data_IF_859277817246
#
_entry.id   IF_859277817246
#
_cell.length_a   1.000
_cell.length_b   1.000
_cell.length_c   1.000
_cell.angle_alpha   90.00
_cell.angle_beta   90.00
_cell.angle_gamma   90.00
#
_symmetry.space_group_name_H-M   'P 1'
#
loop_
_entity.id
_entity.type
_entity.pdbx_description
1 polymer ?
#
# COMPACT_ATOMS: atom_id res chain seq x y z
N UNK A 1 -3.60 -24.88 -11.25
CA UNK A 1 -2.78 -24.87 -9.71
C UNK A 1 -1.78 -23.06 -10.22
N UNK A 2 -1.12 -23.26 -11.16
CA UNK A 2 0.00 -22.53 -11.88
C UNK A 2 -1.00 -21.19 -11.78
N UNK A 3 -2.21 -20.68 -12.36
CA UNK A 3 -2.75 -19.47 -12.65
C UNK A 3 -3.17 -18.80 -11.18
N UNK A 4 -3.71 -19.39 -10.05
CA UNK A 4 -3.38 -18.80 -9.02
C UNK A 4 -2.48 -18.40 -8.58
N UNK A 5 -0.96 -18.59 -9.06
CA UNK A 5 -0.06 -17.50 -8.48
C UNK A 5 -0.01 -16.67 -9.29
N UNK A 6 0.03 -16.56 -10.34
CA UNK A 6 0.10 -15.80 -11.38
C UNK A 6 -1.51 -14.41 -10.94
N UNK A 7 -2.34 -15.06 -10.57
CA UNK A 7 -3.35 -14.10 -9.52
C UNK A 7 -2.77 -13.57 -7.95
N UNK A 8 -1.98 -14.10 -7.57
CA UNK A 8 -1.17 -13.49 -6.31
C UNK A 8 -0.09 -12.23 -7.05
N UNK A 9 0.45 -12.67 -8.00
CA UNK A 9 1.47 -11.64 -8.26
C UNK A 9 0.94 -10.84 -8.73
N UNK A 10 -0.26 -10.78 -9.61
CA UNK A 10 -1.07 -9.66 -10.29
C UNK A 10 -1.58 -8.89 -9.32
N UNK A 11 -2.36 -9.37 -8.40
CA UNK A 11 -2.84 -8.24 -6.98
C UNK A 11 -1.61 -7.76 -6.83
N UNK A 12 -0.71 -8.05 -6.12
CA UNK A 12 0.34 -7.84 -5.83
C UNK A 12 1.16 -6.16 -6.22
N UNK A 13 1.32 -7.22 -7.73
CA UNK A 13 2.20 -5.90 -8.44
C UNK A 13 1.08 -4.93 -8.16
N UNK A 14 -0.06 -5.14 -8.87
CA UNK A 14 -0.49 -3.60 -9.47
C UNK A 14 -0.90 -2.92 -7.26
N UNK A 15 -0.84 -3.53 -6.52
CA UNK A 15 -0.88 -2.83 -5.22
C UNK A 15 0.54 -2.27 -5.28
N UNK A 16 1.39 -2.28 -5.20
CA UNK A 16 3.06 -2.52 -5.31
C UNK A 16 3.02 -1.25 -6.51
N UNK A 17 2.76 -1.16 -7.71
CA UNK A 17 2.83 0.12 -8.35
C UNK A 17 2.23 1.16 -7.93
N UNK A 18 0.57 0.93 -7.61
CA UNK A 18 -0.09 2.07 -6.72
C UNK A 18 0.25 2.64 -5.59
N UNK A 19 1.05 1.55 -5.21
CA UNK A 19 1.90 2.52 -3.70
C UNK A 19 3.11 3.30 -4.15
N UNK A 20 4.31 2.53 -4.73
CA UNK A 20 4.92 3.55 -5.37
C UNK A 20 4.72 4.45 -5.93
N UNK A 21 3.72 4.94 -6.65
CA UNK A 21 3.16 5.89 -7.97
C UNK A 21 2.74 6.75 -6.28
N UNK A 22 2.17 6.21 -5.62
CA UNK A 22 1.66 7.35 -4.35
C UNK A 22 2.92 8.29 -3.78
N UNK A 23 4.08 7.07 -3.76
CA UNK A 23 5.55 7.45 -2.79
C UNK A 23 6.36 8.62 -3.79
N UNK A 24 6.33 8.17 -5.38
CA UNK A 24 7.22 8.85 -5.50
C UNK A 24 6.83 10.01 -6.55
N UNK A 25 5.51 9.91 -7.07
CA UNK A 25 5.09 10.88 -7.76
C UNK A 25 4.05 11.82 -7.37
N UNK A 26 2.66 10.92 -6.68
CA UNK A 26 1.70 11.82 -6.22
C UNK A 26 1.99 12.71 -4.54
N UNK A 27 2.67 12.09 -3.88
CA UNK A 27 2.79 12.97 -2.74
C UNK A 27 3.89 14.01 -2.75
N UNK A 28 4.67 13.73 -3.27
CA UNK A 28 5.67 14.99 -3.71
C UNK A 28 5.00 16.09 -4.48
N UNK A 29 4.60 15.56 -5.61
CA UNK A 29 3.27 16.76 -6.22
C UNK A 29 2.34 17.23 -5.70
N UNK A 30 1.78 16.58 -4.76
CA UNK A 30 0.93 17.91 -3.56
C UNK A 30 1.77 18.26 -3.07
N UNK A 31 3.13 18.27 -2.59
CA UNK A 31 3.57 19.00 -1.48
C UNK A 31 3.55 20.36 -2.25
N UNK A 32 4.50 19.57 -3.46
CA UNK A 32 4.58 20.90 -4.13
C UNK A 32 3.88 21.97 -4.56
N UNK A 33 3.09 21.51 -4.59
CA UNK A 33 1.39 22.74 -4.91
C UNK A 33 0.73 23.10 -3.87
N UNK A 34 1.57 23.12 -2.37
CA UNK A 34 1.35 23.85 -1.32
C UNK A 34 0.53 23.14 -0.11
N UNK A 35 0.32 23.31 0.69
CA UNK A 35 0.03 22.04 2.23
C UNK A 35 -1.48 22.16 1.79
N UNK A 36 -2.12 23.82 2.03
CA UNK A 36 -3.92 23.69 1.50
C UNK A 36 -4.34 22.69 0.37
N UNK A 37 -3.47 22.68 -0.79
CA UNK A 37 -3.57 21.95 -1.47
C UNK A 37 -3.83 20.36 -1.26
N UNK A 38 -2.36 20.00 -1.18
CA UNK A 38 -2.29 18.76 -0.54
C UNK A 38 -3.10 18.24 0.30
N UNK A 39 -3.35 19.05 1.82
CA UNK A 39 -4.47 18.65 2.81
C UNK A 39 -6.18 18.22 1.88
N UNK A 40 -6.60 18.92 1.24
CA UNK A 40 -7.26 18.78 0.49
C UNK A 40 -8.16 17.69 -0.60
N UNK A 41 -6.92 17.57 -1.13
CA UNK A 41 -7.00 16.08 -2.43
C UNK A 41 -6.41 15.30 -1.40
N UNK A 42 -5.71 15.21 -0.54
CA UNK A 42 -5.53 13.74 0.97
C UNK A 42 -7.04 13.27 0.69
N UNK A 43 -7.70 13.67 1.29
CA UNK A 43 -9.32 12.92 1.98
C UNK A 43 -9.75 12.43 0.99
N UNK A 44 -10.34 13.28 -0.30
CA UNK A 44 -11.13 12.17 -1.51
C UNK A 44 -10.14 11.35 -2.27
N UNK A 45 -9.09 11.46 -1.98
CA UNK A 45 -7.79 10.42 -2.62
C UNK A 45 -7.99 9.29 -1.74
N UNK A 46 -7.47 9.48 -0.72
CA UNK A 46 -7.43 8.65 0.21
C UNK A 46 -8.75 7.22 0.72
N UNK A 47 -9.82 8.32 0.47
CA UNK A 47 -11.08 7.03 0.36
C UNK A 47 -10.95 6.04 -0.52
N UNK A 48 -10.13 6.90 -2.01
CA UNK A 48 -10.47 6.12 -3.01
C UNK A 48 -9.22 4.91 -2.90
N UNK A 49 -8.26 5.68 -2.77
CA UNK A 49 -6.81 4.32 -2.91
C UNK A 49 -7.13 3.17 -1.55
N UNK A 50 -7.72 3.59 -0.09
CA UNK A 50 -7.72 2.94 0.84
C UNK A 50 -9.36 1.86 0.47
N UNK A 51 -10.12 1.74 -0.41
CA UNK A 51 -10.58 0.74 -0.94
C UNK A 51 -10.09 0.10 -1.92
N UNK A 52 -9.29 0.77 -3.16
CA UNK A 52 -8.94 -0.28 -4.00
C UNK A 52 -7.50 -0.64 -3.46
N UNK A 53 -6.37 -0.29 -2.78
CA UNK A 53 -5.63 -1.01 -2.07
C UNK A 53 -5.68 -1.98 -0.91
N UNK A 54 -6.68 -1.71 -0.12
CA UNK A 54 -7.22 -2.73 0.39
C UNK A 54 -7.37 -4.30 0.29
N UNK A 55 -8.35 -4.03 -0.65
CA UNK A 55 -9.24 -5.00 -1.64
C UNK A 55 -8.18 -6.00 -2.49
N UNK A 56 -6.88 -5.36 -3.41
CA UNK A 56 -5.37 -5.69 -3.87
C UNK A 56 -4.90 -6.76 -3.01
N UNK A 57 -4.72 -5.84 -1.89
CA UNK A 57 -3.49 -6.86 -0.78
C UNK A 57 -4.17 -7.56 0.12
N UNK A 58 -5.85 -8.11 -0.06
CA UNK A 58 -6.71 -8.96 0.46
C UNK A 58 -6.39 -10.50 -0.48
N UNK A 59 -6.80 -9.87 -1.78
CA UNK A 59 -6.76 -10.50 -3.20
C UNK A 59 -5.58 -11.13 -3.11
N UNK A 60 -4.40 -10.43 -3.14
CA UNK A 60 -3.40 -10.96 -3.27
C UNK A 60 -2.68 -12.23 -2.28
N UNK A 61 -3.55 -11.63 -0.90
CA UNK A 61 -3.07 -12.39 0.48
C UNK A 61 -3.68 -13.71 0.06
N UNK A 62 -4.98 -14.13 -0.23
CA UNK A 62 -5.52 -14.99 -0.46
C UNK A 62 -5.32 -15.73 -1.29
N UNK A 63 -4.99 -15.50 -2.63
CA UNK A 63 -4.39 -16.24 -3.51
C UNK A 63 -3.05 -16.81 -3.80
N UNK A 64 -2.15 -16.40 -2.55
CA UNK A 64 -1.16 -16.94 -2.75
C UNK A 64 -0.99 -18.11 -1.45
N UNK A 65 -1.66 -17.66 -0.45
CA UNK A 65 -2.20 -18.77 0.56
C UNK A 65 -2.63 -20.18 -0.26
N UNK A 66 -3.75 -19.69 -1.54
CA UNK A 66 -4.29 -20.84 -2.01
C UNK A 66 -3.06 -21.32 -2.79
N UNK A 67 -2.21 -20.65 -3.24
CA UNK A 67 -1.40 -21.22 -4.28
C UNK A 67 -0.55 -22.59 -3.15
N UNK A 68 -0.02 -21.27 -2.30
CA UNK A 68 0.67 -22.91 -1.01
C UNK A 68 -0.51 -24.01 -0.85
N UNK A 69 -1.49 -23.72 -0.33
CA UNK A 69 -2.02 -24.79 -0.16
C UNK A 69 -2.40 -25.85 -1.32
N UNK A 70 -2.08 -25.40 -2.39
CA UNK A 70 -2.45 -25.89 -3.88
C UNK A 70 -1.37 -26.81 -4.22
N UNK A 71 -0.02 -26.80 -2.74
CA UNK A 71 1.70 -28.31 -3.44
C UNK A 71 2.44 -26.68 -4.04
N UNK A 72 2.56 -25.31 -4.07
CA UNK A 72 3.61 -24.59 -4.46
C UNK A 72 4.90 -24.36 -3.15
N UNK A 73 5.35 -23.68 -3.31
CA UNK A 73 6.89 -24.05 -2.30
C UNK A 73 6.00 -22.80 -1.17
N UNK A 74 6.74 -23.34 -0.22
CA UNK A 74 6.45 -22.35 1.26
C UNK A 74 6.96 -21.09 1.25
N UNK A 75 7.72 -20.45 0.33
CA UNK A 75 7.81 -19.24 -0.04
C UNK A 75 6.66 -18.68 -0.48
N UNK A 76 5.49 -19.12 -0.85
CA UNK A 76 4.47 -18.38 -1.36
C UNK A 76 3.67 -17.74 0.01
N UNK A 77 3.99 -18.32 1.60
CA UNK A 77 3.28 -17.73 2.77
C UNK A 77 3.97 -16.94 2.79
N UNK A 78 5.59 -16.46 2.80
CA UNK A 78 6.10 -15.72 2.97
C UNK A 78 5.86 -14.48 2.22
N UNK A 79 5.64 -14.33 0.92
CA UNK A 79 4.85 -13.21 -0.10
C UNK A 79 3.55 -12.91 0.51
N UNK A 80 3.00 -13.64 1.13
CA UNK A 80 1.23 -13.65 1.63
C UNK A 80 1.46 -12.77 3.08
N UNK A 81 2.26 -12.92 3.75
CA UNK A 81 2.43 -12.43 4.78
C UNK A 81 3.12 -10.74 4.90
N UNK A 82 4.29 -11.10 3.75
CA UNK A 82 4.30 -9.16 3.31
C UNK A 82 3.23 -8.61 2.80
N UNK A 83 2.42 -8.70 1.95
CA UNK A 83 1.19 -8.47 1.13
C UNK A 83 0.68 -8.14 2.53
N UNK A 84 0.02 -8.77 3.47
CA UNK A 84 -0.80 -8.82 4.18
C UNK A 84 -0.15 -8.08 5.37
N UNK A 85 1.00 -7.76 5.73
CA UNK A 85 1.21 -7.17 6.64
C UNK A 85 0.92 -5.12 6.30
N UNK A 86 0.99 -5.08 5.55
CA UNK A 86 0.57 -3.63 4.89
C UNK A 86 -1.17 -3.04 5.39
N UNK A 87 -1.70 -4.10 6.04
CA UNK A 87 -2.80 -4.17 6.58
C UNK A 87 -2.63 -3.73 8.03
N UNK A 88 -2.38 -4.64 8.94
CA UNK A 88 -1.99 -4.10 10.49
C UNK A 88 -1.11 -2.64 10.64
N UNK A 89 -0.43 -2.60 9.36
CA UNK A 89 0.71 -1.44 9.62
C UNK A 89 0.09 -0.12 9.09
N UNK A 90 -0.88 -0.33 8.38
CA UNK A 90 -1.56 0.44 7.71
C UNK A 90 -3.12 1.19 9.14
N UNK A 91 -3.39 -0.09 9.73
CA UNK A 91 -4.35 0.61 11.06
C UNK A 91 -3.29 0.73 12.29
N UNK A 92 -2.59 0.25 12.81
CA UNK A 92 -1.48 0.44 13.45
C UNK A 92 -0.52 2.06 13.87
N UNK A 93 0.07 1.83 12.65
CA UNK A 93 1.49 3.00 12.35
C UNK A 93 1.02 3.99 11.44
N UNK A 94 -0.05 3.80 10.79
CA UNK A 94 -0.62 5.42 9.52
C UNK A 94 -1.72 5.48 9.78
N UNK A 95 -2.92 4.80 11.00
CA UNK A 95 -4.34 5.61 11.06
C UNK A 95 -3.99 6.67 11.34
N UNK A 96 -3.05 6.88 12.75
CA UNK A 96 -3.30 8.07 13.33
C UNK A 96 -2.78 9.24 12.95
N UNK A 97 -2.04 9.35 11.99
CA UNK A 97 -2.02 10.37 10.93
C UNK A 97 -3.04 10.84 10.16
N UNK A 98 -3.68 9.25 9.54
CA UNK A 98 -4.53 9.42 8.62
C UNK A 98 -5.99 10.04 9.35
N UNK A 99 -5.95 9.97 10.66
CA UNK A 99 -7.18 10.42 11.66
C UNK A 99 -7.49 12.20 11.68
N UNK A 100 -5.77 12.47 11.99
CA UNK A 100 -5.70 13.82 11.91
C UNK A 100 -5.67 14.50 10.58
N UNK A 101 -5.72 14.31 9.27
CA UNK A 101 -5.44 14.65 8.21
C UNK A 101 -7.06 14.45 7.55
N UNK A 102 -7.61 13.63 8.06
CA UNK A 102 -8.89 13.42 7.76
C UNK A 102 -9.84 14.44 8.84
N UNK A 103 -9.81 14.83 9.82
CA UNK A 103 -10.12 15.51 10.60
C UNK A 103 -11.37 16.82 9.82
N UNK A 104 -12.33 17.15 10.21
CA UNK A 104 -13.19 18.42 9.36
C UNK A 104 -12.41 19.09 10.48
N UNK A 105 -11.90 19.53 11.48
CA UNK A 105 -11.40 20.83 11.87
C UNK A 105 -9.80 20.74 11.57
N UNK A 106 -9.54 20.29 10.44
CA UNK A 106 -7.57 20.06 10.25
C UNK A 106 -7.26 21.90 9.57
N UNK A 107 -6.59 22.62 10.37
CA UNK A 107 -6.26 23.68 9.88
C UNK A 107 -5.57 23.70 8.29
N UNK A 108 -5.81 23.71 6.88
CA UNK A 108 -5.18 22.94 6.06
C UNK A 108 -4.10 23.59 5.14
N UNK A 109 -3.76 25.21 5.97
CA UNK A 109 -3.22 25.99 5.66
C UNK A 109 -1.65 25.96 6.58
N UNK A 110 -1.87 25.63 7.67
CA UNK A 110 -1.00 25.57 9.28
C UNK A 110 0.39 24.66 8.75
N UNK A 111 1.20 25.10 9.47
CA UNK A 111 2.86 23.81 9.51
C UNK A 111 2.61 22.58 10.02
N UNK A 112 1.90 22.84 10.96
CA UNK A 112 1.31 21.33 11.73
C UNK A 112 0.72 20.47 10.93
N UNK A 113 -0.11 20.89 9.67
CA UNK A 113 -0.67 19.78 8.28
C UNK A 113 0.28 19.70 7.69
N UNK A 114 1.53 20.66 7.65
CA UNK A 114 2.71 19.69 6.61
C UNK A 114 3.69 19.01 6.87
N UNK A 115 4.14 19.12 8.24
CA UNK A 115 4.30 18.25 9.00
C UNK A 115 3.91 16.67 9.38
N UNK A 116 2.22 16.53 9.63
CA UNK A 116 1.29 15.41 9.32
C UNK A 116 1.29 14.48 8.16
N UNK A 117 1.69 15.45 6.51
CA UNK A 117 1.32 15.29 5.73
C UNK A 117 3.15 14.53 5.29
N UNK A 118 3.97 15.15 5.54
CA UNK A 118 5.38 15.29 5.04
C UNK A 118 5.33 13.36 6.48
N UNK A 119 5.26 13.36 7.31
CA UNK A 119 5.03 12.45 8.35
C UNK A 119 4.04 10.97 7.64
N UNK A 120 3.46 11.20 6.98
CA UNK A 120 2.38 10.57 6.19
C UNK A 120 3.03 10.20 5.28
N UNK A 121 3.86 10.63 3.99
CA UNK A 121 4.58 10.28 3.07
C UNK A 121 5.60 9.30 3.52
N UNK A 122 6.53 9.53 4.78
CA UNK A 122 7.52 8.67 5.09
C UNK A 122 6.44 7.48 5.45
N UNK A 123 5.97 7.24 6.37
CA UNK A 123 5.24 6.19 7.06
C UNK A 123 4.66 5.28 6.13
N UNK A 124 4.27 6.15 4.36
CA UNK A 124 3.53 5.25 3.55
C UNK A 124 4.14 4.50 2.48
N UNK A 125 5.52 4.98 2.57
CA UNK A 125 6.40 4.02 2.24
C UNK A 125 6.82 2.71 2.76
N UNK A 126 6.50 2.53 3.96
CA UNK A 126 6.64 1.31 4.36
C UNK A 126 5.76 0.21 3.60
N UNK A 127 4.62 0.97 3.72
CA UNK A 127 3.08 -0.44 2.43
C UNK A 127 4.41 -0.36 0.85
N UNK A 128 4.80 0.65 0.26
CA UNK A 128 5.33 0.57 -0.68
C UNK A 128 6.91 -0.73 -1.03
N UNK A 129 7.29 -0.50 0.56
CA UNK A 129 8.68 -1.42 0.23
C UNK A 129 7.97 -3.04 0.51
N UNK A 130 7.05 -3.10 1.51
CA UNK A 130 6.49 -4.78 1.87
C UNK A 130 5.96 -5.15 0.56
N UNK A 131 4.88 -4.18 -0.36
CA UNK A 131 4.75 -5.01 -1.11
C UNK A 131 5.23 -5.15 -2.66
N UNK A 132 6.32 -4.40 -2.36
CA UNK A 132 7.96 -4.24 -3.30
C UNK A 132 8.28 -5.95 -3.20
N UNK A 133 8.72 -6.01 -2.19
CA UNK A 133 9.17 -7.02 -1.31
C UNK A 133 8.46 -8.52 -1.92
N UNK A 134 7.20 -8.36 -1.50
CA UNK A 134 6.21 -9.14 -1.40
C UNK A 134 5.90 -9.88 -3.12
N UNK A 135 5.84 -9.12 -4.30
CA UNK A 135 6.10 -8.74 -5.35
C UNK A 135 7.08 -9.56 -6.10
N UNK A 136 8.48 -9.11 -5.94
CA UNK A 136 9.65 -9.47 -6.35
C UNK A 136 9.48 -10.78 -5.64
N UNK A 137 9.20 -11.31 -4.85
CA UNK A 137 9.81 -12.60 -4.49
C UNK A 137 8.17 -13.76 -5.11
N UNK A 138 7.13 -13.25 -5.53
CA UNK A 138 5.87 -13.65 -6.29
C UNK A 138 6.78 -13.95 -7.75
N UNK A 139 7.12 -13.04 -8.35
CA UNK A 139 7.47 -12.90 -9.66
C UNK A 139 8.95 -13.61 -9.47
N UNK A 140 10.06 -14.02 -8.92
CA UNK A 140 10.67 -14.74 -8.51
C UNK A 140 10.53 -16.30 -8.84
N UNK A 141 9.36 -16.55 -7.98
CA UNK A 141 8.54 -18.23 -7.21
C UNK A 141 8.26 -18.59 -9.11
N UNK A 142 7.93 -17.72 -9.91
CA UNK A 142 7.48 -18.14 -10.94
C UNK A 142 8.09 -17.92 -12.25
N UNK A 143 9.56 -17.36 -11.70
CA UNK A 143 10.43 -17.44 -13.33
C UNK A 143 10.88 -18.42 -12.74
N UNK A 144 11.47 -19.46 -11.89
CA UNK A 144 12.13 -20.36 -11.13
C UNK A 144 11.58 -21.64 -11.11
N UNK A 145 10.27 -21.73 -11.72
CA UNK A 145 9.57 -22.95 -11.85
C UNK A 145 10.10 -24.22 -13.42
#
# INVERSE_FOLDING_TARGET
MEFIGYLAAFFSTLFCGAAMYITFAEHPARIECGTQVAATVFGPSYRRAAIMQASLAILATITALAAWYFGQTVLWLLGAALIFAVIPVTFIVIMPTNKQLLSEHLSKDSHATQELLDTWGRLHSIRSLLSLLSSILFLYILSTK
#
